data_IF_362823825831
#
_entry.id   IF_362823825831
#
_cell.length_a   1.000
_cell.length_b   1.000
_cell.length_c   1.000
_cell.angle_alpha   90.00
_cell.angle_beta   90.00
_cell.angle_gamma   90.00
#
_symmetry.space_group_name_H-M   'P 1'
#
loop_
_entity.id
_entity.type
_entity.pdbx_description
1 polymer ?
#
# COMPACT_ATOMS: atom_id res chain seq x y z
N UNK A 1 11.56 9.18 -14.13
CA UNK A 1 11.22 9.17 -11.96
C UNK A 1 9.95 9.16 -11.77
N UNK A 2 8.80 10.03 -11.87
CA UNK A 2 7.69 9.86 -11.63
C UNK A 2 6.80 8.53 -12.11
N UNK A 3 7.06 7.89 -13.37
CA UNK A 3 6.75 6.63 -13.68
C UNK A 3 7.35 5.42 -13.08
N UNK A 4 8.74 5.23 -12.52
CA UNK A 4 8.79 4.50 -11.77
C UNK A 4 8.94 5.00 -9.98
N UNK A 5 8.77 5.68 -9.96
CA UNK A 5 7.33 6.03 -8.58
C UNK A 5 6.44 5.44 -8.66
N UNK A 6 5.39 5.14 -9.80
CA UNK A 6 3.95 5.24 -9.83
C UNK A 6 4.43 3.36 -10.03
N UNK A 7 5.17 3.30 -10.88
CA UNK A 7 5.61 1.40 -11.11
C UNK A 7 5.67 0.72 -9.64
N UNK A 8 6.77 1.74 -8.22
CA UNK A 8 7.06 1.06 -7.61
C UNK A 8 6.10 1.21 -6.33
N UNK A 9 5.08 2.10 -6.47
CA UNK A 9 3.44 2.60 -5.85
C UNK A 9 3.19 1.05 -6.62
N UNK A 10 2.40 0.65 -7.41
CA UNK A 10 2.12 -0.66 -7.95
C UNK A 10 2.25 -1.65 -7.13
N UNK A 11 3.87 -2.32 -7.09
CA UNK A 11 4.40 -3.06 -6.80
C UNK A 11 4.34 -3.20 -5.31
N UNK A 12 4.47 -2.05 -4.40
CA UNK A 12 4.25 -1.90 -2.90
C UNK A 12 3.04 -2.59 -2.69
N UNK A 13 1.68 -2.00 -3.03
CA UNK A 13 0.62 -2.46 -3.18
C UNK A 13 0.43 -3.42 -3.53
N UNK A 14 0.77 -4.03 -4.20
CA UNK A 14 0.55 -5.66 -4.35
C UNK A 14 1.06 -6.86 -3.15
N UNK A 15 2.72 -6.06 -2.74
CA UNK A 15 3.38 -6.59 -1.83
C UNK A 15 2.25 -6.74 -0.63
N UNK A 16 1.59 -5.46 -0.14
CA UNK A 16 1.08 -5.36 0.96
C UNK A 16 -0.30 -6.33 0.47
N UNK A 17 -1.09 -5.94 0.14
CA UNK A 17 -2.44 -7.03 -0.51
C UNK A 17 -1.80 -8.46 -0.13
N UNK A 18 -0.51 -8.71 -0.56
CA UNK A 18 -0.59 -10.46 -0.44
C UNK A 18 0.28 -10.71 1.22
N UNK A 19 0.66 -10.13 1.53
CA UNK A 19 0.64 -10.01 2.94
C UNK A 19 -0.51 -10.16 3.59
N UNK A 20 -1.21 -9.14 3.73
CA UNK A 20 -2.46 -9.12 4.24
C UNK A 20 -3.20 -10.31 3.99
N UNK A 21 -3.42 -10.92 2.82
CA UNK A 21 -3.56 -12.21 2.52
C UNK A 21 -3.37 -13.70 2.89
N UNK A 22 -2.33 -13.57 3.04
CA UNK A 22 -1.36 -14.47 3.42
C UNK A 22 -1.67 -14.60 5.88
N UNK A 23 -1.62 -13.45 6.35
CA UNK A 23 -1.93 -12.82 7.30
C UNK A 23 -3.56 -13.53 7.65
N UNK A 24 -4.48 -13.07 7.28
CA UNK A 24 -5.85 -13.25 7.09
C UNK A 24 -6.26 -14.84 7.03
N UNK A 25 -5.38 -15.30 6.27
CA UNK A 25 -5.37 -17.04 5.67
C UNK A 25 -4.48 -17.75 7.62
N UNK A 26 -3.69 -17.48 8.14
CA UNK A 26 -2.82 -17.98 9.30
C UNK A 26 -3.91 -17.57 9.93
N UNK A 27 -4.80 -16.63 10.54
CA UNK A 27 -5.84 -16.48 11.53
C UNK A 27 -7.10 -17.18 11.24
N UNK A 28 -7.59 -17.50 10.12
CA UNK A 28 -8.86 -17.55 10.17
C UNK A 28 -9.78 -18.77 10.28
N UNK A 29 -8.80 -19.83 10.92
CA UNK A 29 -9.44 -20.89 11.80
C UNK A 29 -9.65 -20.22 13.03
N UNK A 30 -9.14 -19.17 13.67
CA UNK A 30 -9.05 -19.06 15.04
C UNK A 30 -10.14 -17.64 15.05
N UNK A 31 -9.62 -16.58 14.54
CA UNK A 31 -10.70 -15.53 14.39
C UNK A 31 -10.80 -14.70 13.25
N UNK A 32 -12.11 -15.46 12.56
CA UNK A 32 -12.95 -14.96 11.38
C UNK A 32 -13.36 -13.47 11.40
N UNK A 33 -13.46 -12.49 12.44
CA UNK A 33 -13.59 -10.97 12.25
C UNK A 33 -12.17 -10.36 12.02
N UNK A 34 -11.02 -10.82 12.64
CA UNK A 34 -9.90 -10.65 12.27
C UNK A 34 -9.70 -10.88 10.89
N UNK A 35 -9.50 -12.21 10.66
CA UNK A 35 -9.16 -12.52 9.20
C UNK A 35 -10.11 -11.72 8.33
N UNK A 36 -11.40 -11.57 8.23
CA UNK A 36 -12.53 -10.93 7.04
C UNK A 36 -11.90 -8.94 7.23
N UNK A 37 -11.14 -9.11 8.28
CA UNK A 37 -10.96 -7.61 7.84
C UNK A 37 -9.37 -7.44 7.37
N UNK A 38 -8.67 -8.14 7.75
CA UNK A 38 -7.53 -8.32 6.62
C UNK A 38 -7.45 -8.72 5.38
N UNK A 39 -8.39 -9.85 5.19
CA UNK A 39 -8.84 -9.60 3.39
C UNK A 39 -9.49 -8.70 2.75
N UNK A 40 -10.54 -8.01 3.45
CA UNK A 40 -10.72 -6.80 3.24
C UNK A 40 -9.45 -5.56 2.69
N UNK A 41 -8.65 -5.69 3.59
CA UNK A 41 -7.18 -4.10 3.60
C UNK A 41 -6.83 -4.88 2.27
N UNK A 42 -6.54 -6.19 2.42
CA UNK A 42 -5.91 -6.66 1.48
C UNK A 42 -6.57 -6.83 -0.09
N UNK A 43 -7.70 -6.53 -0.22
CA UNK A 43 -8.77 -5.89 -1.49
C UNK A 43 -8.14 -4.65 -2.10
N UNK A 44 -8.86 -3.84 -1.04
CA UNK A 44 -8.12 -2.41 -0.87
C UNK A 44 -7.00 -1.97 -2.00
N UNK A 45 -6.22 -2.83 -0.73
CA UNK A 45 -4.67 -2.07 -1.78
C UNK A 45 -4.63 -2.82 -3.36
N UNK A 46 -5.02 -3.98 -3.52
CA UNK A 46 -5.17 -4.44 -5.09
C UNK A 46 -5.87 -3.42 -5.63
N UNK A 47 -6.51 -2.61 -5.36
CA UNK A 47 -7.60 -1.72 -5.74
C UNK A 47 -6.40 -0.47 -5.88
N UNK A 48 -5.82 -0.07 -5.15
CA UNK A 48 -4.95 1.15 -5.14
C UNK A 48 -4.10 0.90 -5.93
N UNK A 49 -3.07 -0.52 -6.34
CA UNK A 49 -2.24 -1.01 -6.93
C UNK A 49 -2.85 -0.69 -8.41
N UNK A 50 -4.17 -1.28 -8.71
CA UNK A 50 -4.62 -0.61 -10.32
C UNK A 50 -4.95 0.23 -10.38
N UNK A 51 -5.15 1.25 -9.71
CA UNK A 51 -5.41 3.01 -9.72
C UNK A 51 -4.07 3.61 -9.87
N UNK A 52 -2.88 3.14 -9.20
CA UNK A 52 -1.86 3.77 -9.36
C UNK A 52 -1.36 3.10 -11.20
N UNK A 53 -1.77 1.67 -11.18
CA UNK A 53 -1.36 1.18 -12.51
C UNK A 53 -1.84 2.00 -13.75
N UNK A 54 -3.63 1.84 -14.06
CA UNK A 54 -4.11 2.91 -14.43
C UNK A 54 -3.59 3.83 -14.68
N UNK A 55 -3.52 5.11 -13.95
CA UNK A 55 -2.90 5.95 -13.64
C UNK A 55 -1.55 6.41 -14.65
N UNK A 56 -0.80 5.56 -14.16
CA UNK A 56 0.44 5.45 -15.17
C UNK A 56 0.33 5.64 -16.66
N UNK A 57 -1.03 4.48 -17.13
CA UNK A 57 -0.83 4.47 -18.63
C UNK A 57 -1.70 6.02 -19.02
N UNK A 58 -2.64 6.17 -18.10
CA UNK A 58 -3.36 7.28 -18.73
C UNK A 58 -2.39 8.94 -18.90
N UNK A 59 -1.37 8.80 -17.69
CA UNK A 59 -0.53 9.62 -18.14
C UNK A 59 0.89 9.78 -19.18
N UNK A 60 0.76 8.47 -19.80
CA UNK A 60 1.70 8.32 -20.35
C UNK A 60 2.98 8.27 -19.86
N UNK A 61 3.11 7.50 -18.55
CA UNK A 61 3.95 7.55 -17.60
C UNK A 61 4.71 5.97 -17.44
N UNK A 62 3.56 5.00 -18.09
CA UNK A 62 4.10 3.11 -17.74
C UNK A 62 5.16 2.76 -17.93
N UNK A 63 5.62 2.07 -16.64
CA UNK A 63 6.63 1.67 -17.12
C UNK A 63 6.40 0.02 -16.48
N UNK A 64 7.52 -0.92 -16.95
CA UNK A 64 7.39 -1.98 -16.56
C UNK A 64 8.03 -2.52 -15.60
N UNK A 65 9.38 -1.55 -15.40
CA UNK A 65 10.07 -2.36 -14.58
C UNK A 65 10.78 -1.10 -13.84
N UNK A 66 11.34 -0.56 -12.55
CA UNK A 66 11.73 0.14 -11.29
C UNK A 66 13.21 -0.58 -10.45
N UNK A 67 13.53 0.57 -9.95
CA UNK A 67 14.21 0.22 -8.58
C UNK A 67 13.81 0.69 -7.21
N UNK A 68 12.69 -0.34 -7.29
CA UNK A 68 11.81 0.31 -5.53
C UNK A 68 12.85 0.37 -4.36
N UNK A 69 13.62 -0.42 -3.75
CA UNK A 69 14.61 0.09 -2.87
C UNK A 69 14.99 1.48 -3.15
N UNK A 70 15.13 1.86 -4.27
CA UNK A 70 15.70 3.24 -4.43
C UNK A 70 14.65 4.65 -4.78
N UNK A 71 13.40 3.82 -4.98
CA UNK A 71 12.64 4.78 -4.88
C UNK A 71 11.29 5.26 -4.05
N UNK A 72 11.42 4.09 -3.19
CA UNK A 72 10.29 4.10 -2.23
C UNK A 72 10.96 3.57 -0.96
N UNK A 73 12.38 3.23 -0.77
CA UNK A 73 13.24 3.35 0.20
C UNK A 73 12.69 2.71 1.24
N UNK A 74 12.34 3.48 2.76
CA UNK A 74 11.63 2.70 3.53
C UNK A 74 10.47 1.81 3.53
N UNK A 75 9.40 2.51 2.71
CA UNK A 75 7.99 2.06 2.90
C UNK A 75 8.50 0.42 1.99
N UNK A 76 9.82 0.06 0.95
CA UNK A 76 10.06 -1.48 0.68
C UNK A 76 10.77 -2.15 1.24
N UNK A 77 11.37 -1.47 1.68
CA UNK A 77 12.35 -2.19 3.30
C UNK A 77 11.36 -2.69 4.18
N UNK A 78 10.35 -1.93 4.58
CA UNK A 78 9.30 -2.76 5.61
C UNK A 78 8.55 -3.60 5.23
N UNK A 79 7.90 -3.66 4.00
CA UNK A 79 7.00 -4.83 3.35
C UNK A 79 7.67 -6.02 3.19
N UNK A 80 8.89 -5.83 2.50
CA UNK A 80 9.79 -6.96 2.52
C UNK A 80 10.26 -7.67 4.04
N UNK A 81 10.68 -6.97 4.88
CA UNK A 81 11.13 -7.09 6.20
C UNK A 81 9.77 -7.97 6.35
N UNK A 82 8.33 -7.79 6.60
CA UNK A 82 6.93 -8.07 7.27
C UNK A 82 6.87 -9.40 6.32
N UNK A 83 7.00 -9.58 4.56
CA UNK A 83 6.84 -10.77 4.25
C UNK A 83 7.78 -11.63 4.67
N UNK A 84 9.46 -11.50 4.62
CA UNK A 84 10.16 -12.55 4.87
C UNK A 84 9.51 -12.90 6.52
N UNK A 85 9.49 -12.18 7.42
CA UNK A 85 8.88 -12.73 8.78
C UNK A 85 7.81 -13.95 8.69
N UNK A 86 6.91 -13.07 8.02
CA UNK A 86 5.60 -14.29 7.70
C UNK A 86 5.85 -15.76 7.18
N UNK A 87 7.14 -15.60 5.96
CA UNK A 87 7.17 -17.00 5.48
C UNK A 87 8.16 -17.87 5.92
N UNK A 88 9.14 -16.84 7.22
CA UNK A 88 10.30 -17.53 7.90
C UNK A 88 9.34 -18.51 9.33
N UNK A 89 8.33 -17.56 9.76
CA UNK A 89 7.93 -17.59 11.16
C UNK A 89 6.28 -18.50 11.10
N UNK A 90 5.57 -18.05 10.24
CA UNK A 90 4.08 -18.07 9.69
C UNK A 90 3.33 -17.70 11.07
N UNK A 91 2.51 -17.99 11.61
CA UNK A 91 1.45 -17.94 12.61
C UNK A 91 2.22 -16.99 13.82
N UNK A 92 3.77 -17.71 14.20
CA UNK A 92 4.23 -17.07 15.57
C UNK A 92 4.58 -15.78 15.43
N UNK A 93 4.84 -15.31 14.06
CA UNK A 93 5.22 -13.76 13.74
C UNK A 93 3.91 -13.05 13.39
N UNK A 94 2.88 -13.83 13.20
CA UNK A 94 1.27 -12.89 12.70
C UNK A 94 1.64 -11.42 13.85
N UNK A 95 1.40 -11.42 14.80
CA UNK A 95 0.95 -10.35 16.12
C UNK A 95 2.83 -9.35 15.51
N UNK A 96 3.91 -10.07 15.79
CA UNK A 96 5.22 -9.00 15.44
C UNK A 96 5.28 -8.03 13.96
N UNK A 97 4.40 -8.79 12.99
CA UNK A 97 4.20 -8.42 11.87
C UNK A 97 3.10 -7.60 11.49
N UNK A 98 2.05 -7.77 12.36
CA UNK A 98 1.26 -6.80 12.32
C UNK A 98 1.22 -5.45 12.95
N UNK A 99 2.21 -5.19 13.87
CA UNK A 99 2.62 -4.20 14.13
C UNK A 99 3.31 -3.26 13.76
N UNK A 100 4.27 -3.86 12.77
CA UNK A 100 5.42 -3.13 11.69
C UNK A 100 4.22 -3.01 10.66
N UNK A 101 3.05 -3.59 9.81
CA UNK A 101 2.17 -3.06 9.28
C UNK A 101 1.64 -1.89 9.32
N UNK A 102 0.88 -1.62 11.05
CA UNK A 102 0.47 -0.55 11.52
C UNK A 102 1.22 0.94 10.86
N UNK A 103 2.80 0.56 11.27
CA UNK A 103 3.60 1.55 11.15
C UNK A 103 4.12 1.62 9.34
N UNK A 104 4.00 0.37 8.49
CA UNK A 104 4.05 1.22 6.82
C UNK A 104 2.57 1.52 6.75
N UNK A 105 1.35 1.42 6.85
CA UNK A 105 0.61 1.71 6.54
C UNK A 105 0.29 3.90 6.76
N UNK A 106 1.00 3.86 7.89
CA UNK A 106 0.96 4.41 8.21
C UNK A 106 1.67 6.56 7.36
N UNK A 107 3.18 4.99 7.19
CA UNK A 107 4.07 5.87 6.52
C UNK A 107 4.10 5.43 5.13
N UNK A 108 3.17 4.56 4.47
CA UNK A 108 2.92 4.92 3.49
C UNK A 108 1.94 6.09 2.59
N UNK A 109 0.60 6.53 3.73
CA UNK A 109 -0.10 7.41 3.09
C UNK A 109 0.44 8.52 3.14
N UNK A 110 1.03 8.69 4.34
CA UNK A 110 2.06 10.29 4.61
C UNK A 110 3.06 10.66 3.89
N UNK A 111 3.83 10.15 4.25
CA UNK A 111 5.44 9.74 3.36
C UNK A 111 5.30 9.76 1.55
N UNK A 112 4.64 8.37 1.46
CA UNK A 112 5.23 7.89 0.07
C UNK A 112 3.77 8.77 -0.90
N UNK A 113 2.79 8.79 -0.11
CA UNK A 113 1.45 9.18 -1.33
C UNK A 113 0.94 10.82 -1.03
N UNK A 114 1.03 11.40 0.49
CA UNK A 114 0.88 13.05 0.49
C UNK A 114 1.58 13.19 0.15
N UNK A 115 3.07 13.27 0.77
CA UNK A 115 4.02 13.80 0.52
C UNK A 115 4.52 14.01 -0.78
N UNK A 116 4.87 12.74 -1.52
CA UNK A 116 5.81 12.78 -2.70
C UNK A 116 5.13 12.67 -3.76
N UNK A 117 4.33 11.61 -3.58
CA UNK A 117 3.37 10.92 -4.89
C UNK A 117 2.26 12.01 -5.29
N UNK A 118 1.58 12.82 -4.78
CA UNK A 118 0.66 13.49 -5.11
C UNK A 118 1.18 15.23 -5.59
N UNK A 119 2.00 15.64 -4.61
CA UNK A 119 2.72 16.73 -5.58
C UNK A 119 2.91 16.53 -6.67
N UNK A 120 3.80 15.42 -7.25
CA UNK A 120 4.80 14.82 -7.94
C UNK A 120 3.22 14.93 -8.89
N UNK A 121 2.45 14.20 -8.88
CA UNK A 121 1.75 14.15 -10.15
C UNK A 121 0.62 15.27 -10.24
N UNK A 122 0.16 15.54 -9.69
CA UNK A 122 -0.50 17.67 -9.43
C UNK A 122 0.09 18.45 -10.77
N UNK A 123 1.79 18.54 -10.32
CA UNK A 123 2.76 19.05 -11.51
C UNK A 123 2.66 18.52 -12.73
N UNK A 124 2.39 17.60 -13.28
CA UNK A 124 2.11 17.19 -14.31
C UNK A 124 0.83 17.56 -15.37
N UNK A 125 -0.01 17.84 -14.42
CA UNK A 125 -1.40 17.90 -14.89
C UNK A 125 -1.50 19.39 -15.26
N UNK A 126 -1.73 19.99 -16.33
CA UNK A 126 -2.31 21.16 -16.86
C UNK A 126 -3.40 21.54 -16.85
N UNK A 127 -4.41 20.78 -16.74
CA UNK A 127 -5.79 20.54 -16.86
C UNK A 127 -6.55 20.79 -15.49
N UNK A 128 -7.21 21.49 -14.64
CA UNK A 128 -7.62 21.67 -13.70
C UNK A 128 -9.33 20.66 -13.11
N UNK A 129 -9.68 20.34 -14.20
CA UNK A 129 -10.06 18.96 -13.83
C UNK A 129 -9.46 17.73 -13.66
N UNK A 130 -8.65 17.33 -14.46
CA UNK A 130 -7.77 16.43 -14.46
C UNK A 130 -6.79 16.74 -13.26
N UNK A 131 -6.41 17.83 -12.76
CA UNK A 131 -6.02 17.98 -11.30
C UNK A 131 -6.77 17.89 -10.25
N UNK A 132 -8.46 18.00 -10.36
CA UNK A 132 -8.98 17.64 -9.12
C UNK A 132 -9.55 16.81 -9.16
N UNK A 133 -9.42 15.64 -10.07
CA UNK A 133 -9.73 14.17 -10.43
C UNK A 133 -8.98 13.33 -9.89
N UNK A 134 -7.15 13.50 -10.32
CA UNK A 134 -6.20 12.91 -9.87
C UNK A 134 -6.56 13.32 -8.17
N UNK A 135 -6.29 14.34 -7.74
CA UNK A 135 -6.16 14.60 -6.33
C UNK A 135 -7.32 13.50 -5.12
N UNK A 136 -8.40 13.98 -6.01
CA UNK A 136 -9.81 13.42 -5.20
C UNK A 136 -9.33 11.49 -5.13
N UNK A 137 -9.07 10.74 -6.11
CA UNK A 137 -8.77 9.76 -6.44
C UNK A 137 -7.16 9.33 -5.22
N UNK A 138 -6.02 10.04 -5.40
CA UNK A 138 -5.06 9.56 -4.47
C UNK A 138 -5.44 10.33 -2.93
N UNK A 139 -6.12 11.43 -2.65
CA UNK A 139 -6.50 11.75 -1.19
C UNK A 139 -7.48 10.11 -1.02
N UNK A 140 -8.29 9.69 -1.38
CA UNK A 140 -9.27 8.34 -1.34
C UNK A 140 -8.37 7.87 -0.77
N UNK A 141 -7.22 6.84 -1.44
CA UNK A 141 -5.99 6.37 -1.09
C UNK A 141 -4.90 6.67 0.10
N UNK A 142 -5.32 7.93 0.19
CA UNK A 142 -4.50 8.19 2.06
C UNK A 142 -5.53 8.07 2.66
N UNK A 143 -6.92 8.06 2.70
CA UNK A 143 -8.17 8.25 3.64
C UNK A 143 -7.90 6.89 3.52
N UNK A 144 -7.90 5.65 3.04
CA UNK A 144 -8.07 4.32 3.12
C UNK A 144 -6.49 3.09 3.93
N UNK A 145 -5.21 4.37 3.42
CA UNK A 145 -4.07 3.70 4.32
C UNK A 145 -4.46 3.93 5.84
N UNK A 146 -5.07 5.32 5.99
CA UNK A 146 -5.01 6.07 7.55
C UNK A 146 -6.24 4.98 8.19
N UNK A 147 -6.91 4.34 7.21
CA UNK A 147 -8.50 3.20 8.07
C UNK A 147 -7.56 2.06 8.14
N UNK A 148 -6.63 1.78 7.26
CA UNK A 148 -5.99 0.25 7.04
C UNK A 148 -5.35 0.14 8.32
N UNK A 149 -4.68 1.66 8.97
CA UNK A 149 -3.44 1.77 10.42
C UNK A 149 -4.38 1.34 11.71
N UNK A 150 -5.76 2.06 11.48
CA UNK A 150 -6.77 1.95 12.62
C UNK A 150 -7.31 0.62 12.68
N UNK A 151 -7.93 -0.02 11.33
CA UNK A 151 -8.30 -1.25 12.14
C UNK A 151 -7.02 -2.30 11.99
N UNK A 152 -5.83 -2.34 11.65
CA UNK A 152 -4.83 -3.00 12.26
C UNK A 152 -4.75 -2.92 13.90
N UNK A 153 -4.73 -1.23 14.22
CA UNK A 153 -3.92 -0.90 15.19
C UNK A 153 -5.05 -1.92 16.40
N UNK A 154 -6.62 -1.50 15.89
CA UNK A 154 -7.39 -2.47 16.47
C UNK A 154 -7.58 -4.30 16.89
N UNK A 155 -6.94 -4.69 15.85
CA UNK A 155 -6.67 -6.29 16.29
C UNK A 155 -5.54 -6.52 16.79
N UNK A 156 -4.45 -5.76 17.46
CA UNK A 156 -3.39 -6.15 18.06
C UNK A 156 -3.59 -5.84 19.41
N UNK A 157 -4.33 -5.01 19.79
CA UNK A 157 -5.02 -4.59 21.20
C UNK A 157 -5.57 -6.17 21.67
#
# INVERSE_FOLDING_TARGET
MIGKLLYCSVELEHKVASLYRELASLVEGKDKITSLILKQIGLESDVHSEVFRSLSIMLGLYEETGDCPVMIGEAWRRVEEAHSKIKQGGVAEAKSVLKELVVLEGFVGEETYHKLLLPLLLKLLQDKEAVNLTRLLIEKIIQDEAYHEEAVKKIIV
#
